data_IF_658304791164
#
_entry.id   IF_658304791164
#
_cell.length_a   1.000
_cell.length_b   1.000
_cell.length_c   1.000
_cell.angle_alpha   90.00
_cell.angle_beta   90.00
_cell.angle_gamma   90.00
#
_symmetry.space_group_name_H-M   'P 1'
#
loop_
_entity.id
_entity.type
_entity.pdbx_description
1 polymer ?
#
# COMPACT_ATOMS: atom_id res chain seq x y z
N UNK A 1 -2.44 0.61 12.19
CA UNK A 1 -2.11 -0.20 11.10
C UNK A 1 -1.94 -1.43 12.02
N UNK A 2 -1.29 -1.72 12.93
CA UNK A 2 -1.55 -2.62 14.17
C UNK A 2 -2.95 -3.57 13.84
N UNK A 3 -3.82 -2.68 14.61
CA UNK A 3 -5.03 -3.17 14.51
C UNK A 3 -5.66 -3.78 13.48
N UNK A 4 -5.01 -3.42 12.33
CA UNK A 4 -5.40 -3.99 11.02
C UNK A 4 -4.68 -5.27 10.62
N UNK A 5 -3.65 -5.38 10.83
CA UNK A 5 -3.04 -6.27 10.90
C UNK A 5 -3.04 -7.64 12.11
N UNK A 6 -3.93 -7.08 13.04
CA UNK A 6 -3.94 -8.01 14.13
C UNK A 6 -2.64 -8.40 15.24
N UNK A 7 -1.38 -6.95 15.32
CA UNK A 7 -0.49 -7.37 16.14
C UNK A 7 -0.25 -6.75 16.86
N UNK A 8 -0.64 -7.21 18.24
CA UNK A 8 -0.65 -6.69 19.64
C UNK A 8 0.71 -5.94 20.28
N UNK A 9 1.79 -6.86 20.04
CA UNK A 9 2.85 -6.64 20.30
C UNK A 9 3.76 -5.18 19.62
N UNK A 10 5.34 -5.00 20.24
CA UNK A 10 5.87 -3.73 19.34
C UNK A 10 7.07 -4.43 18.68
N UNK A 11 7.41 -5.40 18.83
CA UNK A 11 8.61 -6.59 18.05
C UNK A 11 8.48 -6.15 16.81
N UNK A 12 7.16 -5.94 15.85
CA UNK A 12 6.96 -5.73 14.33
C UNK A 12 7.54 -4.24 14.15
N UNK A 13 7.21 -3.13 15.14
CA UNK A 13 6.88 -1.87 15.22
C UNK A 13 7.98 -1.36 13.54
N UNK A 14 9.27 -1.81 13.73
CA UNK A 14 10.25 -1.25 12.58
C UNK A 14 9.76 -2.02 11.49
N UNK A 15 8.94 -2.94 11.29
CA UNK A 15 9.15 -3.61 9.92
C UNK A 15 7.83 -2.94 9.84
N UNK A 16 6.75 -3.05 9.93
CA UNK A 16 5.47 -2.31 10.01
C UNK A 16 5.54 -0.85 9.26
N UNK A 17 6.74 -0.39 9.93
CA UNK A 17 7.46 1.29 9.32
C UNK A 17 7.61 1.18 7.87
N UNK A 18 8.24 0.25 7.84
CA UNK A 18 9.45 0.03 6.57
C UNK A 18 8.01 -0.40 5.66
N UNK A 19 7.33 -1.32 6.07
CA UNK A 19 5.80 -1.82 5.05
C UNK A 19 5.39 -0.65 4.34
N UNK A 20 4.60 0.31 5.62
CA UNK A 20 4.30 1.02 5.31
C UNK A 20 4.80 2.03 4.33
N UNK A 21 5.81 2.90 4.44
CA UNK A 21 6.83 3.20 3.38
C UNK A 21 6.91 2.60 2.29
N UNK A 22 7.15 1.40 2.27
CA UNK A 22 7.03 0.88 0.77
C UNK A 22 5.70 -0.06 0.04
N UNK A 23 4.46 0.45 1.02
CA UNK A 23 3.37 0.40 0.27
C UNK A 23 2.97 1.46 -0.09
N UNK A 24 2.72 2.84 0.72
CA UNK A 24 2.89 4.08 -0.06
C UNK A 24 3.84 4.77 -0.79
N UNK A 25 4.95 3.63 -1.72
CA UNK A 25 5.86 3.95 -2.63
C UNK A 25 4.95 3.79 -3.82
N UNK A 26 4.61 2.00 -3.26
CA UNK A 26 3.98 1.46 -4.52
C UNK A 26 2.31 1.90 -4.83
N UNK A 27 1.63 2.42 -4.48
CA UNK A 27 0.27 3.24 -4.37
C UNK A 27 0.47 4.45 -5.21
N UNK A 28 1.63 5.73 -4.59
CA UNK A 28 1.98 6.34 -5.66
C UNK A 28 2.71 6.06 -6.95
N UNK A 29 3.06 4.47 -7.35
CA UNK A 29 3.71 4.84 -8.35
C UNK A 29 2.76 4.04 -9.37
N UNK A 30 1.35 3.41 -8.71
CA UNK A 30 0.38 3.37 -9.38
C UNK A 30 -0.72 4.09 -9.84
N UNK A 31 -0.74 4.92 -8.94
CA UNK A 31 -1.76 6.81 -8.89
C UNK A 31 -0.71 7.71 -10.08
N UNK A 32 0.95 7.18 -9.90
CA UNK A 32 1.37 8.42 -10.82
C UNK A 32 1.47 9.39 -10.42
N UNK A 33 1.64 9.95 -9.61
CA UNK A 33 2.08 11.18 -8.34
C UNK A 33 3.47 10.76 -7.19
N UNK A 34 3.63 11.90 -7.13
CA UNK A 34 4.61 12.02 -6.31
C UNK A 34 4.56 11.81 -4.50
N UNK A 35 3.55 12.65 -4.25
CA UNK A 35 2.81 13.06 -2.94
C UNK A 35 2.23 12.36 -2.29
N UNK A 36 2.36 12.07 -0.85
CA UNK A 36 1.84 11.19 -0.17
C UNK A 36 0.28 11.68 0.52
N UNK A 37 -0.04 13.28 0.01
CA UNK A 37 -0.83 13.88 0.45
C UNK A 37 -2.22 13.89 -0.62
N UNK A 38 -1.69 13.62 -2.09
CA UNK A 38 -2.46 13.18 -3.05
C UNK A 38 -2.71 11.70 -3.01
N UNK A 39 -2.21 10.60 -2.64
CA UNK A 39 -2.29 9.57 -2.24
C UNK A 39 -3.35 9.52 -1.08
N UNK A 40 -3.37 10.21 -0.03
CA UNK A 40 -4.39 9.80 1.24
C UNK A 40 -5.25 10.52 0.59
N UNK A 41 -5.78 11.58 0.02
CA UNK A 41 -6.83 12.71 -0.31
C UNK A 41 -7.79 11.85 -1.46
N UNK A 42 -6.70 10.76 -2.39
CA UNK A 42 -7.88 9.47 -3.07
C UNK A 42 -8.69 8.64 -2.18
N UNK A 43 -10.34 8.70 -2.75
CA UNK A 43 -10.75 7.87 -2.56
C UNK A 43 -10.71 6.15 -2.03
N UNK A 44 -9.63 6.24 -2.49
CA UNK A 44 -9.21 4.44 -1.63
C UNK A 44 -8.32 4.41 -1.43
N UNK A 45 -7.31 5.41 -1.04
CA UNK A 45 -5.60 5.37 -1.17
C UNK A 45 -5.31 5.04 0.24
N UNK A 46 -5.78 5.33 1.43
CA UNK A 46 -5.85 4.65 2.57
C UNK A 46 -6.21 3.36 2.92
N UNK A 47 -7.20 2.60 2.07
CA UNK A 47 -7.34 1.23 2.01
C UNK A 47 -5.93 0.54 1.05
N UNK A 48 -5.79 1.20 0.06
CA UNK A 48 -5.08 1.04 -0.80
C UNK A 48 -3.70 0.54 -0.01
N UNK A 49 -3.18 1.45 0.41
CA UNK A 49 -1.93 1.01 1.35
C UNK A 49 -2.32 0.01 2.63
N UNK A 50 -2.84 0.13 3.16
CA UNK A 50 -3.52 -0.74 4.32
C UNK A 50 -3.55 -2.33 3.67
N UNK A 51 -4.53 -2.42 2.08
CA UNK A 51 -3.99 -3.47 1.67
C UNK A 51 -2.77 -3.99 1.53
N UNK A 52 -1.89 -3.51 0.98
CA UNK A 52 -0.36 -3.53 0.55
C UNK A 52 0.17 -3.79 1.48
N UNK A 53 0.33 -3.07 2.81
CA UNK A 53 0.98 -3.32 3.89
C UNK A 53 0.29 -4.79 4.38
N UNK A 54 -0.91 -5.51 4.20
CA UNK A 54 -0.71 -6.56 4.47
C UNK A 54 -0.49 -8.12 3.73
N UNK A 55 -0.85 -7.13 2.64
CA UNK A 55 -0.06 -8.50 1.74
C UNK A 55 1.30 -8.73 1.71
N UNK A 56 1.91 -7.62 1.98
CA UNK A 56 3.92 -8.23 1.98
C UNK A 56 3.81 -8.55 3.80
N UNK A 57 3.13 -8.23 4.21
CA UNK A 57 3.17 -8.65 5.76
C UNK A 57 2.85 -10.20 6.16
N UNK A 58 1.85 -10.73 5.09
CA UNK A 58 1.51 -12.46 5.11
C UNK A 58 2.76 -13.06 3.66
N UNK A 59 2.87 -12.44 3.02
CA UNK A 59 3.58 -13.31 2.02
C UNK A 59 5.06 -12.52 2.14
N UNK A 60 6.03 -12.70 3.47
CA UNK A 60 7.44 -12.33 3.51
C UNK A 60 8.00 -13.25 2.56
N UNK A 61 7.84 -14.83 1.96
CA UNK A 61 8.96 -15.54 1.74
C UNK A 61 8.43 -15.99 0.05
N UNK A 62 7.40 -15.61 -0.44
CA UNK A 62 6.66 -16.24 -1.50
C UNK A 62 5.76 -14.96 -2.34
N UNK A 63 5.81 -13.62 -2.01
CA UNK A 63 4.96 -12.31 -2.73
C UNK A 63 5.07 -12.33 -3.62
N UNK A 64 4.19 -12.80 -4.36
CA UNK A 64 3.61 -12.42 -6.02
C UNK A 64 3.21 -10.75 -5.94
N UNK A 65 4.36 -10.15 -6.57
CA UNK A 65 4.61 -9.03 -6.61
C UNK A 65 3.14 -8.49 -7.42
N UNK A 66 3.44 -8.93 -8.79
CA UNK A 66 2.46 -8.81 -9.85
C UNK A 66 0.62 -9.29 -9.73
N UNK A 67 0.09 -9.85 -8.80
CA UNK A 67 -0.99 -9.97 -7.99
C UNK A 67 -0.89 -8.91 -7.07
N UNK A 68 -0.18 -8.51 -5.99
CA UNK A 68 -0.33 -7.38 -5.68
C UNK A 68 -0.38 -5.85 -6.46
N UNK A 69 0.24 -5.71 -7.95
CA UNK A 69 0.10 -4.17 -8.34
C UNK A 69 -1.16 -4.69 -8.89
N UNK A 70 -1.68 -5.81 -9.45
CA UNK A 70 -2.68 -5.44 -10.08
C UNK A 70 -4.38 -4.92 -9.44
N UNK A 71 -4.07 -5.66 -8.27
CA UNK A 71 -5.05 -5.24 -7.34
C UNK A 71 -4.73 -3.74 -7.02
N UNK A 72 -3.80 -3.25 -6.48
CA UNK A 72 -3.80 -1.73 -6.59
C UNK A 72 -3.70 -1.39 -7.62
N UNK A 73 -3.97 -1.53 -8.94
CA UNK A 73 -4.17 -0.64 -10.05
C UNK A 73 -5.66 -0.65 -10.56
N UNK A 74 -6.76 -1.72 -9.82
CA UNK A 74 -7.96 -1.79 -9.81
C UNK A 74 -8.45 -0.70 -8.65
N UNK A 75 -8.09 -0.62 -7.26
CA UNK A 75 -8.36 0.02 -6.49
C UNK A 75 -8.33 1.42 -6.68
N UNK A 76 -7.00 2.08 -7.55
CA UNK A 76 -6.74 3.18 -7.76
C UNK A 76 -7.54 3.26 -8.95
N UNK A 77 -7.79 3.18 -9.55
CA UNK A 77 -7.73 3.02 -10.89
C UNK A 77 -8.42 4.44 -10.87
N UNK A 78 -9.42 4.78 -10.39
CA UNK A 78 -10.08 6.03 -10.71
C UNK A 78 -9.71 7.16 -9.99
N UNK A 79 -8.02 7.21 -9.52
CA UNK A 79 -7.75 8.37 -8.84
C UNK A 79 -6.34 8.48 -9.64
N UNK A 80 -6.02 7.61 -10.72
CA UNK A 80 -4.80 7.54 -10.97
C UNK A 80 -4.69 8.86 -12.46
N UNK A 81 -3.36 9.30 -12.37
CA UNK A 81 -3.35 10.77 -13.25
C UNK A 81 -3.12 10.11 -14.74
N UNK A 82 -3.90 10.57 -15.39
CA UNK A 82 -3.53 10.49 -16.50
C UNK A 82 -2.45 11.35 -17.41
N UNK A 83 -1.35 10.25 -17.90
CA UNK A 83 -0.50 11.32 -18.68
C UNK A 83 -0.38 11.45 -20.40
N UNK A 84 -1.16 12.77 -20.73
CA UNK A 84 -1.17 13.07 -22.04
C UNK A 84 -0.12 13.09 -22.89
#
# INVERSE_FOLDING_TARGET
MKNYLRVDSTEDDTLIRNLIYSAERLCLDVLRADSTKVLYDSKYGRAAVMYAVNYMYEHRTEADYRALTLSLRAMLFGSRKEAF
#
